data_IF_812892073857
#
_entry.id   IF_812892073857
#
_cell.length_a   1.000
_cell.length_b   1.000
_cell.length_c   1.000
_cell.angle_alpha   90.00
_cell.angle_beta   90.00
_cell.angle_gamma   90.00
#
_symmetry.space_group_name_H-M   'P 1'
#
loop_
_entity.id
_entity.type
_entity.pdbx_description
1 polymer ?
#
# COMPACT_ATOMS: atom_id res chain seq x y z
N UNK A 1 -25.64 -41.68 29.75
CA UNK A 1 -25.41 -40.53 30.84
C UNK A 1 -24.70 -39.70 29.62
N UNK A 2 -25.32 -38.73 29.05
CA UNK A 2 -24.31 -38.06 28.12
C UNK A 2 -23.64 -37.24 28.98
N UNK A 3 -22.38 -37.37 29.05
CA UNK A 3 -21.03 -36.94 29.26
C UNK A 3 -21.29 -35.00 29.34
N UNK A 4 -20.78 -34.67 30.84
CA UNK A 4 -21.08 -33.40 30.99
C UNK A 4 -19.77 -32.30 30.96
N UNK A 5 -19.48 -32.28 29.57
CA UNK A 5 -17.90 -31.43 29.03
C UNK A 5 -18.92 -29.79 29.66
N UNK A 6 -17.68 -29.55 30.57
CA UNK A 6 -18.27 -28.13 31.13
C UNK A 6 -16.42 -27.42 30.60
N UNK A 7 -16.86 -26.64 29.67
CA UNK A 7 -15.81 -25.81 29.21
C UNK A 7 -15.68 -24.23 30.24
N UNK A 8 -14.39 -24.65 30.68
CA UNK A 8 -13.79 -23.17 31.30
C UNK A 8 -12.72 -22.58 30.40
N UNK A 9 -12.87 -21.47 30.59
CA UNK A 9 -12.29 -20.46 30.16
C UNK A 9 -11.54 -19.18 30.96
N UNK A 10 -10.45 -18.55 30.89
CA UNK A 10 -9.96 -17.72 32.04
C UNK A 10 -10.62 -16.44 32.26
N UNK A 11 -11.53 -16.28 31.33
CA UNK A 11 -12.50 -14.78 31.23
C UNK A 11 -13.60 -15.14 29.80
N UNK A 12 -14.22 -14.05 30.17
CA UNK A 12 -15.33 -13.63 28.60
C UNK A 12 -14.77 -13.69 27.56
N UNK A 13 -14.70 -14.79 26.55
CA UNK A 13 -14.13 -14.34 25.37
C UNK A 13 -15.19 -13.75 25.11
N UNK A 14 -14.66 -12.21 24.53
CA UNK A 14 -15.87 -11.31 24.00
C UNK A 14 -15.90 -11.84 22.49
N UNK A 15 -17.16 -11.96 22.44
CA UNK A 15 -17.18 -12.67 21.26
C UNK A 15 -17.81 -11.85 20.11
N UNK A 16 -16.94 -11.40 19.21
CA UNK A 16 -17.17 -10.58 18.18
C UNK A 16 -18.35 -10.63 16.73
N UNK A 17 -18.96 -12.10 16.91
CA UNK A 17 -19.48 -12.41 15.93
C UNK A 17 -21.16 -12.59 16.58
N UNK A 18 -21.83 -11.31 17.35
CA UNK A 18 -22.72 -11.44 17.59
C UNK A 18 -23.95 -10.84 16.05
N UNK A 19 -25.37 -11.23 16.63
CA UNK A 19 -26.35 -11.31 15.81
C UNK A 19 -27.62 -10.64 16.37
N UNK A 20 -27.86 -9.68 15.49
CA UNK A 20 -28.68 -8.26 15.67
C UNK A 20 -29.69 -7.86 14.50
N UNK A 21 -31.08 -7.94 15.09
CA UNK A 21 -32.13 -7.19 14.13
C UNK A 21 -32.38 -8.48 12.94
N UNK A 22 -32.68 -8.33 11.55
CA UNK A 22 -33.17 -8.97 10.59
C UNK A 22 -32.12 -8.56 9.02
N UNK A 23 -31.90 -9.79 8.48
CA UNK A 23 -31.33 -9.50 7.14
C UNK A 23 -32.10 -8.50 6.07
N UNK A 24 -33.60 -9.01 6.26
CA UNK A 24 -33.88 -7.46 5.42
C UNK A 24 -33.49 -6.32 5.55
N UNK A 25 -33.86 -5.75 6.83
CA UNK A 25 -33.61 -4.77 8.11
C UNK A 25 -32.01 -4.07 7.44
N UNK A 26 -31.16 -5.19 7.19
CA UNK A 26 -29.90 -4.75 6.77
C UNK A 26 -29.89 -4.72 4.97
N UNK A 27 -30.62 -5.56 4.60
CA UNK A 27 -30.66 -4.64 2.91
C UNK A 27 -30.57 -4.19 2.63
N UNK A 28 -32.26 -3.65 3.21
CA UNK A 28 -33.20 -1.97 2.82
C UNK A 28 -32.10 -1.09 3.82
N UNK A 29 -31.77 -1.05 4.87
CA UNK A 29 -31.25 -0.27 5.82
C UNK A 29 -30.22 0.51 5.18
N UNK A 30 -29.27 -0.49 4.63
CA UNK A 30 -27.64 -0.52 4.84
C UNK A 30 -27.22 -1.03 3.54
N UNK A 31 -27.21 -2.20 2.89
CA UNK A 31 -26.66 -2.61 1.84
C UNK A 31 -27.02 -1.71 0.59
N UNK A 32 -28.42 -2.04 0.20
CA UNK A 32 -28.59 -1.10 -0.93
C UNK A 32 -27.62 0.02 -1.02
N UNK A 33 -27.37 1.05 0.18
CA UNK A 33 -26.71 2.53 -0.31
C UNK A 33 -25.14 2.05 -0.59
N UNK A 34 -24.75 1.24 -0.53
CA UNK A 34 -23.69 0.96 -1.49
C UNK A 34 -23.16 0.88 -2.45
N UNK A 35 -24.62 1.14 -3.47
CA UNK A 35 -24.88 0.74 -4.95
C UNK A 35 -24.28 2.22 -5.46
N UNK A 36 -22.82 2.79 -6.23
CA UNK A 36 -22.83 3.50 -6.57
C UNK A 36 -21.98 4.26 -5.74
N UNK A 37 -21.28 3.89 -4.59
CA UNK A 37 -20.39 4.51 -3.65
C UNK A 37 -19.26 3.20 -3.96
N UNK A 38 -17.82 3.80 -3.98
CA UNK A 38 -16.99 3.29 -4.86
C UNK A 38 -16.89 2.37 -3.23
N UNK A 39 -16.38 3.08 -2.54
CA UNK A 39 -15.28 2.63 -1.05
C UNK A 39 -16.43 2.28 -0.35
N UNK A 40 -17.84 2.20 0.18
CA UNK A 40 -18.55 1.52 0.75
C UNK A 40 -19.14 0.31 -0.24
N UNK A 41 -19.22 -0.08 -1.07
CA UNK A 41 -19.34 -1.48 -1.91
C UNK A 41 -17.53 -2.03 -2.23
N UNK A 42 -16.92 -1.57 -1.69
CA UNK A 42 -15.08 -2.19 -1.66
C UNK A 42 -15.40 -3.13 -0.27
N UNK A 43 -15.79 -1.83 0.93
CA UNK A 43 -15.19 -1.92 2.20
C UNK A 43 -16.61 -3.54 2.77
N UNK A 44 -17.49 -3.10 1.76
CA UNK A 44 -18.40 -4.67 2.51
C UNK A 44 -18.39 -5.48 1.43
N UNK A 45 -17.31 -5.58 0.31
CA UNK A 45 -17.08 -6.65 -0.68
C UNK A 45 -15.87 -7.30 -0.35
N UNK A 46 -15.11 -6.97 0.66
CA UNK A 46 -13.88 -6.92 1.50
C UNK A 46 -14.25 -8.08 2.55
N UNK A 47 -15.34 -7.46 3.06
CA UNK A 47 -15.81 -8.32 3.95
C UNK A 47 -16.19 -10.13 3.95
N UNK A 48 -16.85 -10.13 2.41
CA UNK A 48 -17.17 -11.47 1.71
C UNK A 48 -15.99 -11.93 1.55
N UNK A 49 -14.85 -11.59 0.84
CA UNK A 49 -13.68 -11.92 0.71
C UNK A 49 -12.78 -13.08 1.10
N UNK A 50 -13.07 -12.75 2.85
CA UNK A 50 -12.51 -13.00 3.66
C UNK A 50 -12.67 -15.17 4.03
N UNK A 51 -13.79 -15.42 3.67
CA UNK A 51 -13.83 -17.06 3.27
C UNK A 51 -13.71 -17.20 2.07
N UNK A 52 -13.09 -16.56 0.91
CA UNK A 52 -12.52 -16.80 -0.42
C UNK A 52 -11.27 -17.06 0.07
N UNK A 53 -9.97 -16.51 0.79
CA UNK A 53 -8.77 -17.12 0.71
C UNK A 53 -8.12 -18.79 0.85
N UNK A 54 -9.38 -19.04 1.53
CA UNK A 54 -8.57 -20.26 1.14
C UNK A 54 -9.30 -20.94 -0.18
N UNK A 55 -10.37 -20.99 -0.73
CA UNK A 55 -10.64 -21.85 -1.95
C UNK A 55 -9.38 -21.07 -3.11
N UNK A 56 -9.16 -19.67 -3.11
CA UNK A 56 -8.41 -19.49 -4.28
C UNK A 56 -6.96 -18.93 -3.51
N UNK A 57 -6.17 -19.78 -3.03
CA UNK A 57 -5.21 -20.11 -2.30
C UNK A 57 -4.45 -18.63 -2.06
N UNK A 58 -4.82 -17.86 -1.76
CA UNK A 58 -4.78 -15.92 -1.17
C UNK A 58 -4.33 -15.73 -0.10
N UNK A 59 -3.12 -15.19 -0.35
CA UNK A 59 -2.08 -14.72 1.20
C UNK A 59 -2.90 -13.67 1.50
N UNK A 60 -2.81 -13.65 3.27
CA UNK A 60 -3.30 -12.27 4.07
C UNK A 60 -2.61 -11.53 3.44
N UNK A 61 -3.71 -10.03 3.69
CA UNK A 61 -3.12 -8.76 3.51
C UNK A 61 -4.10 -8.26 3.57
N UNK A 62 -4.03 -6.76 3.38
CA UNK A 62 -5.22 -5.55 3.66
C UNK A 62 -4.82 -4.68 2.74
N UNK A 63 -6.17 -3.68 3.32
CA UNK A 63 -6.36 -1.97 2.48
C UNK A 63 -6.38 -1.36 3.81
N UNK A 64 -5.65 0.11 3.16
CA UNK A 64 -5.65 0.61 4.23
C UNK A 64 -6.81 1.85 3.63
N UNK A 65 -8.11 2.78 4.07
CA UNK A 65 -8.23 3.81 3.95
C UNK A 65 -7.43 5.34 4.55
N UNK A 66 -6.90 5.64 3.41
CA UNK A 66 -5.87 7.09 3.95
C UNK A 66 -6.71 8.05 3.08
N UNK A 67 -7.06 8.85 4.14
CA UNK A 67 -7.19 10.45 3.80
C UNK A 67 -7.45 10.97 5.36
N UNK A 68 -8.04 12.42 5.08
CA UNK A 68 -8.25 13.54 5.89
C UNK A 68 -9.45 12.92 6.97
N UNK A 69 -9.66 13.72 8.58
CA UNK A 69 -10.20 13.11 9.48
C UNK A 69 -11.51 13.58 8.72
N UNK A 70 -12.50 12.85 9.62
CA UNK A 70 -13.86 13.64 9.25
C UNK A 70 -14.92 12.49 7.99
N UNK A 71 -13.77 12.63 7.16
CA UNK A 71 -14.50 12.22 5.60
C UNK A 71 -15.05 10.64 5.33
N UNK A 72 -15.60 10.16 6.41
CA UNK A 72 -16.32 9.03 6.78
C UNK A 72 -15.58 7.58 6.79
N UNK A 73 -14.11 7.62 7.08
CA UNK A 73 -13.47 6.27 7.15
C UNK A 73 -14.39 5.01 8.14
N UNK A 74 -14.31 5.65 9.44
CA UNK A 74 -14.93 5.08 10.37
C UNK A 74 -16.56 4.13 9.92
N UNK A 75 -17.18 4.89 8.88
CA UNK A 75 -18.72 4.61 8.71
C UNK A 75 -17.90 3.23 7.73
N UNK A 76 -16.98 3.19 6.66
CA UNK A 76 -16.92 2.33 5.83
C UNK A 76 -16.68 0.94 6.74
N UNK A 77 -15.82 1.17 7.70
CA UNK A 77 -15.75 0.21 8.72
C UNK A 77 -16.90 -0.88 9.62
N UNK A 78 -17.31 0.41 10.00
CA UNK A 78 -19.03 -0.35 10.86
C UNK A 78 -19.85 -0.48 9.68
N UNK A 79 -20.00 -0.08 8.19
CA UNK A 79 -20.43 -1.47 7.33
C UNK A 79 -20.16 -2.34 6.88
N UNK A 80 -18.75 -2.56 6.57
CA UNK A 80 -18.29 -3.55 6.53
C UNK A 80 -18.22 -4.69 7.72
N UNK A 81 -18.17 -4.10 9.08
CA UNK A 81 -18.43 -4.71 10.27
C UNK A 81 -19.63 -5.92 10.44
N UNK A 82 -20.43 -4.65 9.91
CA UNK A 82 -22.33 -5.21 10.44
C UNK A 82 -22.31 -6.63 9.41
N UNK A 83 -21.52 -7.16 8.37
CA UNK A 83 -21.93 -8.27 7.95
C UNK A 83 -21.32 -9.65 8.53
N UNK A 84 -20.30 -9.43 9.86
CA UNK A 84 -19.80 -10.53 10.95
C UNK A 84 -20.47 -10.19 12.27
N UNK A 85 -19.98 -8.69 12.58
CA UNK A 85 -20.71 -8.72 13.63
C UNK A 85 -21.31 -7.11 14.45
N UNK A 86 -21.84 -7.18 15.72
CA UNK A 86 -22.38 -5.68 15.86
C UNK A 86 -21.31 -4.75 15.89
N UNK A 87 -21.32 -3.34 16.67
CA UNK A 87 -20.58 -1.61 16.84
C UNK A 87 -19.13 -2.08 17.15
N UNK A 88 -19.00 -3.17 18.35
CA UNK A 88 -17.77 -3.62 18.87
C UNK A 88 -17.04 -4.87 17.95
N UNK A 89 -17.35 -4.73 16.40
CA UNK A 89 -17.11 -5.57 15.62
C UNK A 89 -15.40 -5.22 14.95
N UNK A 90 -15.26 -3.68 14.77
CA UNK A 90 -14.07 -3.11 14.50
C UNK A 90 -13.48 -2.96 15.90
N UNK A 91 -11.88 -3.42 15.41
CA UNK A 91 -11.07 -3.16 16.57
C UNK A 91 -10.74 -1.71 16.26
N UNK A 92 -9.38 -1.46 17.14
CA UNK A 92 -8.56 -0.45 17.39
C UNK A 92 -7.12 -0.47 17.33
N UNK A 93 -6.35 0.26 16.18
CA UNK A 93 -5.07 0.06 16.56
C UNK A 93 -3.68 0.35 17.24
N UNK A 94 -5.24 0.64 18.89
CA UNK A 94 -4.68 0.83 19.81
C UNK A 94 -4.54 -0.20 20.68
N UNK A 95 -3.84 -0.85 20.08
CA UNK A 95 -3.10 -2.26 20.97
C UNK A 95 -1.67 -2.62 20.56
N UNK A 96 -0.88 -3.37 21.56
CA UNK A 96 0.23 -4.19 21.86
C UNK A 96 0.18 -4.77 20.58
N UNK A 97 1.66 -5.73 19.79
CA UNK A 97 1.83 -6.37 18.89
C UNK A 97 1.07 -8.05 19.31
N UNK A 98 1.22 -8.02 20.63
CA UNK A 98 0.58 -9.51 21.19
C UNK A 98 -0.97 -9.03 21.43
N UNK A 99 -1.46 -8.47 21.73
CA UNK A 99 -3.05 -8.44 21.64
C UNK A 99 -3.64 -8.20 20.07
N UNK A 100 -2.63 -7.79 19.27
CA UNK A 100 -3.43 -7.96 17.75
C UNK A 100 -2.90 -9.32 17.13
N UNK A 101 -1.83 -9.57 17.97
CA UNK A 101 -2.18 -11.14 17.64
C UNK A 101 -3.21 -11.97 17.84
N UNK A 102 -3.59 -11.92 19.02
CA UNK A 102 -4.76 -12.46 19.82
C UNK A 102 -5.90 -12.09 18.73
N UNK A 103 -5.89 -10.46 18.44
CA UNK A 103 -7.50 -10.35 17.64
C UNK A 103 -7.48 -10.60 16.45
N UNK A 104 -6.06 -11.36 15.65
CA UNK A 104 -5.77 -11.89 14.31
C UNK A 104 -6.54 -13.23 14.24
N UNK A 105 -5.83 -13.84 15.44
CA UNK A 105 -6.33 -15.17 15.45
C UNK A 105 -8.17 -15.36 15.62
N UNK A 106 -8.75 -14.21 16.26
CA UNK A 106 -10.34 -14.49 16.04
C UNK A 106 -10.49 -13.99 14.89
N UNK A 107 -10.12 -13.71 13.82
CA UNK A 107 -10.48 -13.26 12.63
C UNK A 107 -10.25 -14.29 11.41
N UNK A 108 -10.01 -15.24 11.55
CA UNK A 108 -9.38 -16.53 10.65
C UNK A 108 -10.62 -16.89 9.84
N UNK A 109 -9.95 -16.49 8.42
CA UNK A 109 -11.18 -16.84 7.22
C UNK A 109 -12.98 -15.61 7.40
N UNK A 110 -12.31 -14.45 8.10
CA UNK A 110 -13.50 -13.45 8.04
C UNK A 110 -12.26 -11.92 7.69
N UNK A 111 -13.24 -10.98 8.02
CA UNK A 111 -12.74 -9.69 7.93
C UNK A 111 -12.02 -9.45 8.65
N UNK A 112 -11.10 -8.59 9.26
CA UNK A 112 -10.54 -8.15 10.65
C UNK A 112 -10.29 -6.42 10.14
N UNK A 113 -10.89 -5.49 10.85
CA UNK A 113 -11.03 -4.20 10.59
C UNK A 113 -10.43 -3.48 11.75
N UNK A 114 -10.04 -3.20 11.37
CA UNK A 114 -8.77 -2.21 12.41
C UNK A 114 -8.98 -0.36 12.02
N UNK A 115 -8.97 0.15 13.16
CA UNK A 115 -9.51 1.58 13.07
C UNK A 115 -8.59 2.11 13.63
N UNK A 116 -8.20 3.69 12.72
CA UNK A 116 -7.14 4.51 13.46
C UNK A 116 -5.50 4.11 13.69
N UNK A 117 -5.12 3.68 12.59
CA UNK A 117 -3.70 3.69 12.57
C UNK A 117 -2.69 4.83 13.00
N UNK A 118 -3.00 5.94 13.59
CA UNK A 118 -2.68 7.12 14.16
C UNK A 118 -2.49 6.70 14.93
N UNK A 119 -3.23 6.33 16.20
CA UNK A 119 -2.93 5.54 17.60
C UNK A 119 -2.15 4.53 17.97
N UNK A 120 -1.69 3.82 16.87
CA UNK A 120 -0.66 2.87 16.82
C UNK A 120 0.69 3.54 17.30
N UNK A 121 2.27 2.76 17.75
CA UNK A 121 3.52 3.41 17.61
C UNK A 121 3.92 3.54 16.68
N UNK A 122 4.76 4.14 15.94
CA UNK A 122 5.50 4.02 14.95
C UNK A 122 6.30 3.14 14.38
N UNK A 123 7.22 2.61 15.94
CA UNK A 123 7.98 1.46 15.91
C UNK A 123 7.69 0.29 15.78
N UNK A 124 5.83 -0.08 16.38
CA UNK A 124 5.04 -0.79 15.93
C UNK A 124 4.04 -1.44 15.07
N UNK A 125 3.82 -0.26 14.66
CA UNK A 125 3.37 -0.39 13.55
C UNK A 125 3.58 -1.23 12.28
N UNK A 126 4.64 -0.55 11.69
CA UNK A 126 5.53 -2.01 10.44
C UNK A 126 5.32 -3.38 10.68
N UNK A 127 6.41 -3.28 12.11
CA UNK A 127 5.71 -4.83 12.80
C UNK A 127 3.95 -5.68 12.46
N UNK A 128 2.96 -5.23 13.51
CA UNK A 128 2.46 -5.47 13.28
C UNK A 128 1.38 -5.86 11.94
N UNK A 129 1.74 -4.91 10.93
CA UNK A 129 1.28 -4.57 9.49
C UNK A 129 1.53 -5.85 8.85
N UNK A 130 3.02 -5.86 8.99
CA UNK A 130 3.70 -7.02 8.45
C UNK A 130 3.27 -8.57 8.94
N UNK A 131 3.41 -8.67 10.24
CA UNK A 131 2.43 -10.06 10.93
C UNK A 131 1.01 -10.01 10.51
N UNK A 132 0.41 -9.68 10.32
CA UNK A 132 -1.60 -9.24 9.95
C UNK A 132 -1.10 -10.08 8.72
N UNK A 133 -0.56 -9.44 7.73
CA UNK A 133 -0.22 -9.88 6.45
C UNK A 133 0.84 -11.17 5.92
N UNK A 134 1.39 -11.74 6.79
CA UNK A 134 2.06 -13.13 6.97
C UNK A 134 0.78 -14.42 7.15
N UNK A 135 0.37 -13.60 8.35
CA UNK A 135 -0.90 -15.01 8.77
C UNK A 135 -0.52 -15.53 9.91
N UNK A 136 0.71 -15.14 10.43
CA UNK A 136 2.06 -15.70 11.20
C UNK A 136 2.38 -14.31 12.73
N UNK A 137 1.84 -15.21 13.83
CA UNK A 137 2.21 -14.88 15.11
C UNK A 137 4.71 -15.00 15.63
N UNK A 138 4.86 -14.62 16.23
CA UNK A 138 6.16 -14.86 16.97
C UNK A 138 6.96 -16.02 16.92
N UNK A 139 7.18 -16.99 16.68
CA UNK A 139 8.16 -17.92 17.13
C UNK A 139 8.32 -17.62 19.15
N UNK A 140 7.81 -18.29 19.89
CA UNK A 140 8.46 -18.42 21.29
C UNK A 140 8.65 -19.71 21.74
N UNK A 141 10.14 -19.53 22.36
CA UNK A 141 10.47 -20.69 23.65
C UNK A 141 9.50 -21.28 23.89
N UNK A 142 9.06 -22.61 24.10
CA UNK A 142 8.62 -23.12 25.24
C UNK A 142 8.90 -23.47 26.96
N UNK A 143 8.17 -23.61 27.43
CA UNK A 143 8.90 -24.27 29.31
C UNK A 143 10.16 -24.56 29.16
N UNK A 144 9.93 -25.54 28.32
CA UNK A 144 11.16 -27.22 28.10
C UNK A 144 12.44 -26.45 27.13
N UNK A 145 12.28 -25.25 26.31
CA UNK A 145 12.84 -24.41 25.46
C UNK A 145 12.91 -24.99 24.12
N UNK A 146 12.09 -26.05 23.93
CA UNK A 146 11.44 -26.50 22.44
C UNK A 146 10.69 -25.37 22.30
N UNK A 147 11.06 -25.20 20.30
CA UNK A 147 10.35 -23.89 19.54
C UNK A 147 8.26 -23.87 19.80
N UNK A 148 7.35 -23.32 20.56
CA UNK A 148 6.31 -23.56 20.67
C UNK A 148 6.04 -23.05 19.32
N UNK A 149 4.65 -23.75 18.83
CA UNK A 149 3.86 -23.40 17.52
C UNK A 149 3.51 -22.10 17.25
N UNK A 150 4.14 -20.99 16.11
CA UNK A 150 3.51 -20.08 15.92
C UNK A 150 2.09 -19.78 15.95
N UNK A 151 1.54 -19.25 16.66
CA UNK A 151 0.26 -18.42 15.87
C UNK A 151 -0.14 -18.86 14.41
N UNK A 152 -1.17 -19.17 14.04
CA UNK A 152 -1.18 -18.61 12.43
C UNK A 152 -2.64 -18.86 11.90
N UNK A 153 -3.01 -17.81 10.83
CA UNK A 153 -4.08 -16.76 10.67
C UNK A 153 -4.40 -16.87 8.78
N UNK A 154 -5.48 -16.97 8.97
CA UNK A 154 -5.54 -16.09 7.41
C UNK A 154 -6.88 -15.13 7.69
N UNK A 155 -6.34 -14.03 6.80
CA UNK A 155 -7.21 -13.14 7.26
C UNK A 155 -6.92 -11.72 5.80
N UNK A 156 -8.29 -10.85 5.41
CA UNK A 156 -8.17 -9.65 4.78
C UNK A 156 -8.25 -9.04 6.40
N UNK A 157 -7.65 -7.97 6.09
CA UNK A 157 -7.97 -6.31 6.79
C UNK A 157 -8.14 -5.34 6.45
N UNK A 158 -9.14 -4.65 6.90
CA UNK A 158 -9.20 -3.22 6.29
C UNK A 158 -8.76 -2.53 7.73
N UNK A 159 -7.98 -0.96 7.45
CA UNK A 159 -7.63 -0.55 7.97
C UNK A 159 -8.06 1.48 7.72
N UNK A 160 -8.11 2.07 8.86
CA UNK A 160 -8.22 3.49 8.73
C UNK A 160 -6.96 4.37 8.58
N UNK A 161 -6.66 5.64 8.31
CA UNK A 161 -5.79 5.97 8.65
C UNK A 161 -5.81 7.52 8.20
N UNK A 162 -5.02 9.00 8.89
CA UNK A 162 -4.88 10.14 7.63
C UNK A 162 -3.65 9.41 6.93
N UNK A 163 -2.33 9.21 7.51
CA UNK A 163 -1.43 9.22 6.21
C UNK A 163 -1.45 7.60 5.98
N UNK A 164 -0.28 7.14 5.45
CA UNK A 164 -0.45 5.66 4.72
C UNK A 164 1.11 5.16 5.75
N UNK A 165 1.19 3.71 5.60
CA UNK A 165 1.80 2.66 6.40
C UNK A 165 3.36 3.15 6.40
N UNK A 166 3.65 3.52 5.13
CA UNK A 166 4.95 3.87 4.91
C UNK A 166 5.95 5.23 5.83
N UNK A 167 4.63 6.42 5.29
CA UNK A 167 4.62 7.69 6.30
C UNK A 167 4.68 7.56 7.63
N UNK A 168 3.93 6.76 8.23
CA UNK A 168 3.72 6.56 9.91
C UNK A 168 5.37 5.79 10.24
N UNK A 169 5.60 5.22 9.21
CA UNK A 169 6.75 4.19 9.84
C UNK A 169 8.23 5.34 10.09
N UNK A 170 7.95 6.18 8.83
CA UNK A 170 9.01 7.46 8.49
C UNK A 170 8.97 8.23 9.76
N UNK A 171 8.12 8.75 10.67
CA UNK A 171 7.73 8.98 11.74
C UNK A 171 8.61 8.95 12.87
N UNK A 172 9.35 6.87 12.67
CA UNK A 172 10.29 7.06 14.18
C UNK A 172 11.63 7.62 13.98
N UNK A 173 11.92 8.45 13.05
CA UNK A 173 12.76 9.19 12.78
C UNK A 173 14.59 8.66 12.66
N UNK A 174 14.66 7.48 12.82
CA UNK A 174 15.34 6.40 12.79
C UNK A 174 16.09 6.24 11.22
N UNK A 175 15.58 6.80 10.22
CA UNK A 175 15.59 6.27 8.46
C UNK A 175 15.03 5.25 8.12
N UNK A 176 14.21 4.46 9.20
CA UNK A 176 13.31 2.91 8.87
C UNK A 176 12.35 3.27 7.94
N UNK A 177 12.76 2.95 6.34
CA UNK A 177 11.71 3.12 5.44
C UNK A 177 10.90 1.66 5.36
N UNK A 178 10.34 1.81 5.01
CA UNK A 178 9.45 0.82 4.39
C UNK A 178 9.90 0.09 3.51
N UNK A 179 9.91 -1.34 3.78
CA UNK A 179 10.26 -1.84 2.64
C UNK A 179 9.17 -2.05 1.17
N UNK A 180 10.02 -2.05 -0.21
CA UNK A 180 8.73 -1.64 -1.10
C UNK A 180 7.61 -3.28 -0.95
N UNK A 181 8.78 -4.69 -0.23
CA UNK A 181 8.15 -5.38 -0.09
C UNK A 181 6.29 -5.55 0.61
N UNK A 182 6.71 -4.51 1.89
CA UNK A 182 5.58 -3.91 2.72
C UNK A 182 4.16 -3.37 2.36
N UNK A 183 4.43 -2.60 1.43
CA UNK A 183 3.88 -1.57 1.09
C UNK A 183 2.90 -2.24 0.16
N UNK A 184 3.64 -3.31 -1.23
CA UNK A 184 2.41 -4.20 -1.40
C UNK A 184 1.53 -5.58 -0.96
N UNK A 185 2.00 -5.32 0.56
CA UNK A 185 1.19 -6.11 1.62
C UNK A 185 -0.73 -5.34 2.27
N UNK A 186 -0.20 -3.94 2.22
CA UNK A 186 -1.09 -3.48 3.03
C UNK A 186 -1.04 -2.59 1.37
N UNK A 187 -2.47 -2.41 1.06
CA UNK A 187 -2.75 -1.44 -0.22
C UNK A 187 -3.48 0.12 0.29
N UNK A 188 -2.40 0.96 0.09
CA UNK A 188 -3.33 2.39 0.16
C UNK A 188 -4.55 3.03 -0.20
N UNK A 189 -5.84 3.09 -0.21
CA UNK A 189 -6.28 2.87 -0.93
C UNK A 189 -6.75 4.64 -0.76
N UNK A 190 -7.12 5.65 -1.50
CA UNK A 190 -7.64 6.90 -1.41
C UNK A 190 -9.12 7.05 -0.53
N UNK A 191 -9.31 7.71 0.64
CA UNK A 191 -10.36 7.47 1.80
C UNK A 191 -11.47 8.17 0.65
N UNK A 192 -11.38 9.80 0.40
CA UNK A 192 -11.56 9.92 -0.61
C UNK A 192 -12.01 9.73 -1.98
N UNK A 193 -13.21 9.53 -2.20
CA UNK A 193 -14.29 9.04 -3.32
C UNK A 193 -14.08 10.13 -4.50
N UNK A 194 -13.82 11.55 -4.08
CA UNK A 194 -13.79 12.69 -5.55
C UNK A 194 -14.51 13.40 -5.83
N UNK A 195 -15.76 13.23 -5.06
CA UNK A 195 -17.09 14.06 -5.12
C UNK A 195 -17.72 14.84 -4.07
N UNK A 196 -16.26 14.96 -3.53
CA UNK A 196 -16.63 16.23 -2.44
C UNK A 196 -17.72 16.47 -1.18
N UNK A 197 -17.86 14.46 -1.14
CA UNK A 197 -18.65 14.08 0.28
C UNK A 197 -17.94 13.07 0.85
N UNK A 198 -16.35 12.92 0.98
CA UNK A 198 -15.56 12.31 1.72
C UNK A 198 -15.57 10.80 0.41
N UNK A 199 -16.05 9.50 1.80
CA UNK A 199 -15.98 8.63 1.17
C UNK A 199 -16.96 8.01 0.16
N UNK A 200 -18.14 9.01 -0.05
CA UNK A 200 -19.51 8.83 -0.71
C UNK A 200 -19.29 9.63 -2.18
N UNK A 201 -19.45 9.00 -3.28
CA UNK A 201 -20.30 9.63 -4.51
C UNK A 201 -21.72 9.89 -4.47
N UNK A 202 -22.69 9.33 -3.70
CA UNK A 202 -23.99 9.30 -3.74
C UNK A 202 -24.67 9.38 -2.78
N UNK A 203 -25.21 10.00 -2.03
CA UNK A 203 -26.20 10.68 -0.64
C UNK A 203 -27.63 9.46 -0.92
N UNK A 204 -27.88 9.50 -1.82
CA UNK A 204 -29.31 8.45 -2.17
C UNK A 204 -30.40 9.11 -1.03
N UNK A 205 -30.47 10.72 -1.28
CA UNK A 205 -31.72 11.24 -1.15
C UNK A 205 -31.41 12.15 0.31
N UNK A 206 -30.61 11.39 1.07
CA UNK A 206 -30.06 12.11 2.10
C UNK A 206 -29.50 13.54 1.86
N UNK A 207 -29.69 14.30 3.08
CA UNK A 207 -29.71 15.93 2.92
C UNK A 207 -28.01 16.54 3.18
N UNK A 208 -27.31 15.23 3.80
CA UNK A 208 -25.89 15.52 3.96
C UNK A 208 -25.26 14.78 3.51
N UNK A 209 -23.79 13.91 3.53
CA UNK A 209 -23.01 13.29 4.15
C UNK A 209 -22.76 12.96 5.28
N UNK A 210 -23.15 13.79 6.60
CA UNK A 210 -23.13 13.53 7.84
C UNK A 210 -24.29 13.01 8.14
N UNK A 211 -25.32 13.34 7.73
CA UNK A 211 -26.95 12.77 7.92
C UNK A 211 -26.83 11.01 7.12
N UNK A 212 -26.44 11.29 6.19
CA UNK A 212 -26.63 9.61 5.47
C UNK A 212 -24.89 8.92 6.46
N UNK A 213 -24.04 8.95 6.89
CA UNK A 213 -23.15 8.32 7.77
C UNK A 213 -24.10 8.17 8.65
N UNK A 214 -24.75 9.04 9.42
CA UNK A 214 -25.59 8.46 10.69
C UNK A 214 -26.49 7.66 10.33
N UNK A 215 -26.49 7.36 9.13
CA UNK A 215 -28.21 6.42 8.86
C UNK A 215 -27.14 5.10 8.95
N UNK A 216 -26.60 4.94 8.01
CA UNK A 216 -25.62 3.22 7.64
C UNK A 216 -25.07 3.30 9.48
N UNK A 217 -24.37 3.98 10.22
CA UNK A 217 -24.15 3.71 11.48
C UNK A 217 -25.18 2.94 12.12
N UNK A 218 -26.47 3.86 12.34
CA UNK A 218 -27.27 3.26 13.18
C UNK A 218 -28.06 2.04 12.24
N UNK A 219 -28.16 1.84 11.02
CA UNK A 219 -28.80 0.79 10.58
C UNK A 219 -27.39 -0.20 10.81
N UNK A 220 -26.25 0.07 10.31
CA UNK A 220 -25.21 -1.09 10.63
C UNK A 220 -24.99 -1.72 12.63
N UNK A 221 -26.23 -0.68 13.29
CA UNK A 221 -25.86 -1.43 14.96
C UNK A 221 -27.11 -1.88 15.16
N UNK A 222 -28.17 -1.56 14.27
CA UNK A 222 -29.46 -2.74 14.85
C UNK A 222 -29.37 -3.94 13.92
N UNK A 223 -28.86 -3.69 12.68
CA UNK A 223 -29.02 -5.33 12.20
C UNK A 223 -27.86 -5.39 11.57
N UNK A 224 -27.14 -6.74 12.14
CA UNK A 224 -25.88 -7.15 12.12
C UNK A 224 -25.48 -8.21 11.97
N UNK A 225 -24.73 -9.05 11.53
CA UNK A 225 -24.29 -10.48 11.80
C UNK A 225 -24.59 -11.47 11.03
N UNK A 226 -26.28 -11.41 10.27
CA UNK A 226 -27.23 -12.18 9.04
C UNK A 226 -26.22 -12.15 7.78
N UNK A 227 -25.80 -11.17 7.09
CA UNK A 227 -25.32 -11.39 6.09
C UNK A 227 -24.31 -12.24 5.98
N UNK A 228 -23.38 -12.28 7.00
CA UNK A 228 -22.25 -13.46 6.86
C UNK A 228 -22.97 -14.61 6.84
N UNK A 229 -23.99 -15.15 7.92
CA UNK A 229 -24.50 -16.36 8.03
C UNK A 229 -25.15 -16.67 6.82
N UNK A 230 -26.17 -16.04 6.02
CA UNK A 230 -26.64 -16.33 4.52
C UNK A 230 -25.47 -16.15 3.77
N UNK A 231 -24.41 -15.98 3.30
CA UNK A 231 -23.26 -16.05 2.86
C UNK A 231 -22.55 -17.30 3.20
N UNK A 232 -22.18 -17.57 4.14
CA UNK A 232 -21.56 -19.05 4.50
C UNK A 232 -22.71 -20.25 4.55
N UNK A 233 -23.60 -19.99 4.78
CA UNK A 233 -25.03 -20.93 4.35
C UNK A 233 -25.17 -21.23 2.81
N UNK A 234 -24.65 -20.65 2.20
CA UNK A 234 -24.76 -20.96 0.65
C UNK A 234 -23.24 -21.01 0.28
N UNK A 235 -22.18 -20.74 0.50
CA UNK A 235 -20.93 -20.89 0.01
C UNK A 235 -20.38 -22.74 0.36
N UNK A 236 -21.09 -23.19 1.48
CA UNK A 236 -20.71 -24.13 1.75
C UNK A 236 -21.25 -25.36 1.88
N UNK A 237 -22.41 -25.51 0.54
CA UNK A 237 -23.00 -26.42 0.13
C UNK A 237 -22.49 -27.02 -0.92
N UNK A 238 -21.54 -26.19 -1.65
CA UNK A 238 -20.81 -26.68 -2.60
C UNK A 238 -19.08 -26.09 -2.58
N UNK A 239 -18.65 -26.12 -1.05
CA UNK A 239 -17.12 -25.63 -1.07
C UNK A 239 -16.01 -25.77 -2.10
N UNK A 240 -15.90 -26.78 -2.47
CA UNK A 240 -14.86 -27.26 -3.59
C UNK A 240 -15.12 -26.32 -4.93
N UNK A 241 -16.40 -26.42 -5.69
CA UNK A 241 -16.88 -26.04 -6.26
C UNK A 241 -16.61 -24.55 -6.39
N UNK A 242 -16.11 -23.98 -5.62
CA UNK A 242 -16.02 -22.43 -4.99
C UNK A 242 -14.27 -22.09 -5.70
N UNK A 243 -13.54 -22.80 -5.78
CA UNK A 243 -12.10 -22.18 -6.46
C UNK A 243 -11.93 -22.16 -7.60
N UNK A 244 -12.71 -22.93 -8.06
CA UNK A 244 -12.70 -22.55 -10.05
C UNK A 244 -13.32 -21.50 -10.14
N UNK A 245 -14.65 -21.36 -9.63
CA UNK A 245 -15.41 -19.89 -9.74
C UNK A 245 -14.41 -18.58 -8.78
N UNK A 246 -13.84 -18.20 -8.56
CA UNK A 246 -12.98 -17.68 -8.07
C UNK A 246 -11.85 -17.25 -8.84
N UNK A 247 -10.91 -18.44 -9.19
CA UNK A 247 -10.04 -18.20 -10.24
C UNK A 247 -10.07 -17.85 -10.92
N UNK A 248 -11.66 -18.18 -12.34
CA UNK A 248 -12.13 -17.82 -12.99
C UNK A 248 -12.40 -16.33 -12.86
N UNK A 249 -13.02 -15.62 -11.92
CA UNK A 249 -13.39 -14.62 -11.59
C UNK A 249 -12.38 -13.63 -11.69
N UNK A 250 -11.13 -14.05 -11.05
CA UNK A 250 -9.96 -13.27 -10.45
C UNK A 250 -8.96 -12.95 -11.82
N UNK A 251 -9.17 -14.35 -13.04
CA UNK A 251 -8.38 -14.08 -13.92
C UNK A 251 -8.56 -12.67 -14.94
N UNK A 252 -9.90 -13.19 -15.06
CA UNK A 252 -11.45 -11.85 -15.67
C UNK A 252 -10.70 -10.50 -15.02
N UNK A 253 -10.73 -10.51 -13.93
CA UNK A 253 -10.73 -9.09 -13.36
C UNK A 253 -9.25 -8.58 -13.89
N UNK A 254 -8.32 -9.57 -13.47
CA UNK A 254 -6.41 -9.26 -13.76
C UNK A 254 -6.35 -8.80 -15.49
N UNK A 255 -7.34 -9.64 -15.66
CA UNK A 255 -7.19 -9.55 -17.31
C UNK A 255 -7.60 -8.17 -17.86
N UNK A 256 -8.70 -7.43 -17.22
CA UNK A 256 -9.58 -6.44 -17.43
C UNK A 256 -8.72 -5.25 -17.10
N UNK A 257 -8.38 -5.31 -15.74
CA UNK A 257 -7.90 -4.17 -14.80
C UNK A 257 -5.99 -4.01 -14.77
N UNK A 258 -5.71 -5.02 -14.87
CA UNK A 258 -4.08 -4.86 -15.01
C UNK A 258 -3.33 -4.10 -15.71
N UNK A 259 -2.96 -2.84 -16.05
CA UNK A 259 -2.10 -2.93 -16.88
C UNK A 259 -1.21 -3.51 -17.79
N UNK A 260 -1.28 -3.25 -19.44
CA UNK A 260 0.05 -4.00 -20.10
C UNK A 260 1.77 -3.77 -19.23
N UNK A 261 2.51 -4.67 -19.05
CA UNK A 261 3.97 -4.48 -18.54
C UNK A 261 3.82 -4.20 -17.42
N UNK A 262 2.99 -4.58 -16.70
CA UNK A 262 2.79 -3.97 -14.92
C UNK A 262 3.71 -4.55 -14.44
N UNK A 263 4.46 -4.24 -12.80
CA UNK A 263 5.23 -4.62 -12.33
C UNK A 263 4.80 -6.01 -11.51
N UNK A 264 5.40 -6.68 -11.22
CA UNK A 264 5.62 -8.11 -10.38
C UNK A 264 4.39 -7.53 -8.78
N UNK A 265 4.56 -6.55 -8.02
CA UNK A 265 4.06 -5.52 -7.24
C UNK A 265 2.45 -5.19 -7.81
N UNK A 266 2.18 -4.73 -8.40
CA UNK A 266 0.37 -4.13 -9.55
C UNK A 266 0.13 -5.56 -9.48
N UNK A 267 0.87 -6.66 -10.12
CA UNK A 267 0.10 -8.00 -10.83
C UNK A 267 -0.26 -8.39 -9.30
N UNK A 268 0.60 -8.71 -7.89
CA UNK A 268 -0.10 -8.66 -6.56
C UNK A 268 -1.46 -7.96 -5.98
N UNK A 269 -1.28 -6.97 -6.41
CA UNK A 269 -2.18 -5.83 -5.90
C UNK A 269 -3.72 -6.20 -6.32
N UNK A 270 -3.68 -6.09 -7.69
CA UNK A 270 -4.64 -6.04 -8.46
C UNK A 270 -5.18 -7.69 -8.04
N UNK A 271 -4.44 -8.57 -8.35
CA UNK A 271 -5.74 -9.86 -7.71
C UNK A 271 -5.81 -9.95 -6.36
N UNK A 272 -5.52 -9.14 -5.42
CA UNK A 272 -5.79 -9.06 -4.11
C UNK A 272 -8.02 -7.86 -4.79
N UNK A 273 -7.44 -7.12 -5.19
CA UNK A 273 -8.54 -6.46 -5.77
C UNK A 273 -9.91 -7.84 -6.37
N UNK A 274 -9.03 -8.37 -7.01
CA UNK A 274 -10.10 -9.45 -7.86
C UNK A 274 -10.35 -9.92 -6.48
N UNK A 275 -10.05 -10.49 -5.29
CA UNK A 275 -10.41 -11.43 -4.98
C UNK A 275 -11.87 -11.03 -3.82
N UNK A 276 -11.59 -8.99 -3.93
CA UNK A 276 -12.70 -8.52 -2.89
C UNK A 276 -13.65 -8.25 -4.37
N UNK A 277 -13.49 -7.80 -5.27
CA UNK A 277 -14.74 -7.85 -6.10
C UNK A 277 -15.23 -9.08 -6.51
N UNK A 278 -14.99 -10.26 -6.41
CA UNK A 278 -15.38 -12.03 -6.16
C UNK A 278 -16.17 -12.16 -5.14
N UNK A 279 -15.54 -11.47 -3.78
CA UNK A 279 -16.64 -11.77 -2.54
C UNK A 279 -17.61 -10.69 -2.79
N UNK A 280 -17.88 -9.79 -3.13
CA UNK A 280 -19.02 -9.08 -3.49
C UNK A 280 -19.84 -10.00 -4.36
N UNK A 281 -19.42 -10.15 -5.99
CA UNK A 281 -19.96 -10.91 -6.61
C UNK A 281 -20.47 -11.40 -6.26
N UNK A 282 -20.24 -13.03 -5.36
CA UNK A 282 -20.64 -13.75 -4.83
C UNK A 282 -21.68 -13.92 -3.84
N UNK A 283 -21.83 -13.04 -3.03
CA UNK A 283 -22.44 -12.38 -2.46
C UNK A 283 -23.98 -12.00 -2.89
N UNK A 284 -23.81 -11.20 -4.02
CA UNK A 284 -24.81 -10.60 -5.12
C UNK A 284 -25.54 -11.82 -5.61
N UNK A 285 -24.48 -12.93 -6.14
CA UNK A 285 -25.26 -14.08 -7.01
C UNK A 285 -25.99 -14.93 -5.52
N UNK A 286 -25.42 -15.00 -4.50
CA UNK A 286 -26.25 -15.85 -3.39
C UNK A 286 -27.73 -15.01 -3.37
N UNK A 287 -27.75 -13.81 -3.36
CA UNK A 287 -29.24 -12.62 -2.72
C UNK A 287 -28.54 -12.27 -1.32
N UNK A 288 -27.23 -12.14 -1.19
CA UNK A 288 -27.14 -11.44 0.40
C UNK A 288 -26.85 -10.01 -0.01
N UNK A 289 -26.47 -9.87 -0.92
CA UNK A 289 -26.53 -8.19 -1.33
C UNK A 289 -27.29 -8.46 -2.16
N UNK A 290 -28.10 -7.28 -2.38
CA UNK A 290 -29.17 -6.67 -3.24
C UNK A 290 -28.64 -5.40 -3.90
N UNK A 291 -27.63 -5.96 -4.90
CA UNK A 291 -26.93 -5.20 -5.85
C UNK A 291 -26.90 -6.03 -7.43
N UNK A 292 -27.13 -5.29 -8.20
CA UNK A 292 -27.19 -6.01 -9.55
C UNK A 292 -25.39 -5.98 -10.04
N UNK A 293 -25.36 -6.99 -10.63
CA UNK A 293 -24.38 -7.93 -11.29
C UNK A 293 -23.18 -6.89 -11.94
N UNK A 294 -21.80 -7.02 -11.28
CA UNK A 294 -20.90 -6.37 -11.55
C UNK A 294 -20.24 -5.06 -10.86
N UNK A 295 -21.81 -4.45 -9.66
CA UNK A 295 -21.47 -3.69 -8.22
C UNK A 295 -20.32 -3.79 -7.62
N UNK A 296 -19.84 -5.09 -7.66
CA UNK A 296 -18.50 -5.06 -6.76
C UNK A 296 -17.49 -5.15 -7.46
N UNK A 297 -17.69 -5.37 -8.91
CA UNK A 297 -16.70 -5.50 -9.56
C UNK A 297 -16.01 -3.71 -9.91
N UNK A 298 -16.92 -3.20 -10.39
CA UNK A 298 -17.22 -1.89 -10.59
C UNK A 298 -15.95 -0.94 -9.21
N UNK A 299 -16.73 -0.97 -8.27
CA UNK A 299 -16.09 -0.64 -6.77
C UNK A 299 -14.78 -0.96 -6.58
N UNK A 300 -14.21 -1.77 -6.66
CA UNK A 300 -13.01 -2.92 -6.50
C UNK A 300 -11.88 -1.95 -7.66
N UNK A 301 -12.81 -2.24 -9.29
CA UNK A 301 -11.64 -1.27 -10.50
C UNK A 301 -11.11 -0.06 -10.07
N UNK A 302 -12.49 0.71 -9.56
CA UNK A 302 -12.33 1.78 -9.12
C UNK A 302 -11.30 2.24 -7.79
N UNK A 303 -11.21 1.35 -7.09
CA UNK A 303 -10.68 2.00 -5.69
C UNK A 303 -9.12 1.06 -6.24
N UNK A 304 -8.54 0.38 -7.20
CA UNK A 304 -7.98 0.09 -7.73
C UNK A 304 -6.98 0.98 -8.98
N UNK A 305 -7.87 1.45 -9.41
CA UNK A 305 -7.43 2.90 -10.37
C UNK A 305 -7.11 3.86 -9.41
N UNK A 306 -7.61 4.66 -8.34
CA UNK A 306 -7.24 5.25 -7.26
C UNK A 306 -6.07 4.93 -6.74
N UNK A 307 -6.21 3.92 -6.69
CA UNK A 307 -4.54 3.41 -6.05
C UNK A 307 -3.31 3.56 -6.74
N UNK A 308 -3.64 2.99 -7.78
CA UNK A 308 -2.71 3.05 -9.13
C UNK A 308 -2.03 4.47 -9.42
N UNK A 309 -3.05 5.35 -9.52
CA UNK A 309 -2.88 7.01 -9.69
C UNK A 309 -1.98 7.60 -8.35
N UNK A 310 -2.93 7.46 -7.39
CA UNK A 310 -1.94 7.65 -6.10
C UNK A 310 0.08 6.94 -5.95
N UNK A 311 -0.01 5.83 -6.47
CA UNK A 311 0.65 5.22 -6.23
C UNK A 311 1.91 5.86 -7.21
N UNK A 312 1.75 6.59 -8.62
CA UNK A 312 2.30 7.47 -9.59
C UNK A 312 2.37 6.50 -10.23
N UNK A 313 1.36 5.64 -11.34
CA UNK A 313 1.04 4.72 -12.37
C UNK A 313 2.28 3.22 -11.83
N UNK A 314 2.20 2.49 -13.55
CA UNK A 314 3.07 1.16 -13.39
C UNK A 314 4.54 1.25 -12.94
N UNK A 315 4.71 2.25 -12.65
CA UNK A 315 6.53 2.31 -12.44
C UNK A 315 6.62 1.80 -11.33
N UNK A 316 7.82 0.90 -11.04
CA UNK A 316 8.48 0.90 -9.58
C UNK A 316 8.45 1.62 -8.64
N UNK A 317 7.93 1.72 -7.42
CA UNK A 317 8.21 2.71 -5.84
C UNK A 317 9.35 3.24 -6.10
N UNK A 318 10.43 2.02 -5.85
CA UNK A 318 11.78 2.52 -5.75
C UNK A 318 12.53 2.90 -6.93
N UNK A 319 12.07 3.00 -8.24
CA UNK A 319 12.79 3.75 -9.27
C UNK A 319 12.35 5.23 -9.21
N UNK A 320 11.59 5.38 -8.88
CA UNK A 320 10.76 6.75 -8.43
C UNK A 320 11.29 7.24 -7.84
N UNK A 321 11.66 6.83 -6.36
CA UNK A 321 12.66 7.30 -5.28
C UNK A 321 14.48 7.49 -5.70
N UNK A 322 14.14 6.32 -6.20
CA UNK A 322 16.32 6.62 -6.84
C UNK A 322 16.16 8.21 -7.69
N UNK A 323 14.98 8.41 -8.81
CA UNK A 323 15.26 9.70 -9.03
C UNK A 323 15.14 10.66 -8.51
N UNK A 324 14.13 11.17 -7.44
CA UNK A 324 13.57 11.63 -6.20
C UNK A 324 14.90 11.91 -5.62
N UNK A 325 15.70 11.06 -5.02
CA UNK A 325 16.86 11.29 -4.19
C UNK A 325 18.38 11.80 -4.68
N UNK A 326 18.41 11.68 -6.32
CA UNK A 326 19.12 12.20 -7.23
C UNK A 326 18.85 13.24 -7.47
N UNK A 327 17.47 13.86 -8.15
CA UNK A 327 17.08 15.09 -7.93
C UNK A 327 16.96 16.67 -7.04
N UNK A 328 16.90 15.69 -6.14
CA UNK A 328 16.69 16.08 -4.53
C UNK A 328 18.26 16.90 -4.19
N UNK A 329 19.45 15.99 -4.38
CA UNK A 329 20.62 16.08 -4.26
C UNK A 329 20.88 17.18 -5.06
N UNK A 330 21.00 17.04 -6.09
CA UNK A 330 21.23 18.64 -7.22
C UNK A 330 20.42 19.79 -7.28
N UNK A 331 19.17 19.72 -6.72
CA UNK A 331 18.63 21.04 -6.66
C UNK A 331 19.29 21.54 -5.41
N UNK A 332 19.60 20.93 -4.21
CA UNK A 332 20.05 21.23 -2.97
C UNK A 332 21.48 21.91 -2.74
N UNK A 333 22.45 21.40 -4.19
CA UNK A 333 23.78 21.23 -3.86
C UNK A 333 24.40 21.40 -5.24
N UNK A 334 23.92 21.50 -6.48
CA UNK A 334 24.13 20.90 -7.90
C UNK A 334 25.10 22.52 -7.97
N UNK A 335 25.27 23.51 -7.75
CA UNK A 335 25.94 25.26 -7.92
C UNK A 335 27.02 25.16 -6.68
N UNK A 336 26.85 24.23 -5.62
CA UNK A 336 27.74 24.74 -4.21
C UNK A 336 28.14 23.71 -3.72
N UNK A 337 27.91 22.52 -4.32
CA UNK A 337 28.56 21.21 -3.69
C UNK A 337 29.92 20.75 -4.65
N UNK A 338 29.61 21.21 -5.85
CA UNK A 338 30.15 20.36 -7.41
C UNK A 338 31.24 21.68 -7.46
N UNK A 339 32.91 21.66 -7.99
CA UNK A 339 33.21 22.23 -8.05
C UNK A 339 33.45 22.65 -9.71
N UNK A 340 33.15 23.67 -10.36
CA UNK A 340 33.27 24.02 -11.91
C UNK A 340 34.57 23.46 -12.16
N UNK A 341 34.57 23.00 -13.63
CA UNK A 341 35.84 22.66 -13.99
C UNK A 341 35.24 22.96 -15.73
N UNK A 342 36.47 22.80 -16.65
CA UNK A 342 35.96 22.90 -18.29
C UNK A 342 35.80 24.23 -18.30
N UNK A 343 34.50 24.58 -19.46
CA UNK A 343 33.93 25.71 -19.56
C UNK A 343 33.17 26.47 -18.28
N UNK A 344 33.33 25.78 -17.39
CA UNK A 344 32.70 26.37 -15.66
C UNK A 344 33.79 27.21 -14.99
N UNK A 345 34.82 26.55 -15.18
CA UNK A 345 36.57 26.76 -14.57
C UNK A 345 36.48 28.38 -14.35
N UNK A 346 36.33 29.36 -13.26
CA UNK A 346 36.34 30.63 -13.07
C UNK A 346 37.83 31.30 -13.82
N UNK A 347 38.20 31.89 -14.55
CA UNK A 347 39.86 32.37 -14.81
C UNK A 347 39.75 33.72 -14.62
N UNK A 348 41.11 34.53 -14.20
CA UNK A 348 41.27 35.81 -14.32
C UNK A 348 41.42 36.33 -15.43
N UNK A 349 41.61 37.83 -15.74
CA UNK A 349 41.72 38.27 -16.69
C UNK A 349 42.85 38.12 -17.90
N UNK A 350 43.63 37.02 -17.25
CA UNK A 350 45.26 36.36 -17.98
C UNK A 350 44.51 35.21 -18.37
N UNK A 351 43.18 34.88 -18.17
CA UNK A 351 43.18 33.29 -18.47
C UNK A 351 43.53 32.28 -17.65
N UNK A 352 44.66 32.37 -16.19
CA UNK A 352 44.80 31.74 -15.27
C UNK A 352 43.62 31.25 -14.21
N UNK A 353 43.62 29.61 -13.49
CA UNK A 353 42.54 29.33 -13.18
C UNK A 353 42.42 30.38 -11.89
N UNK A 354 41.24 30.44 -11.48
CA UNK A 354 40.79 30.85 -9.95
C UNK A 354 40.63 29.49 -9.33
N UNK A 355 41.34 29.27 -7.64
CA UNK A 355 41.18 28.59 -7.62
C UNK A 355 39.96 28.77 -6.07
N UNK A 356 38.77 27.85 -6.27
CA UNK A 356 37.44 27.65 -5.55
C UNK A 356 37.22 26.94 -4.56
N UNK A 357 36.58 27.91 -3.56
CA UNK A 357 36.36 26.90 -2.41
C UNK A 357 35.15 26.30 -2.72
N UNK A 358 35.12 25.06 -2.54
CA UNK A 358 34.10 24.51 -2.53
C UNK A 358 33.96 23.72 -0.82
N UNK A 359 32.94 23.95 -0.06
CA UNK A 359 32.60 23.71 1.28
C UNK A 359 32.08 21.98 0.97
N UNK A 360 32.58 20.79 1.46
CA UNK A 360 31.77 19.48 1.41
C UNK A 360 31.65 19.07 -0.04
N UNK A 361 32.37 19.02 -0.66
CA UNK A 361 32.57 18.86 -2.22
C UNK A 361 31.92 17.47 -2.48
N UNK A 362 31.06 17.40 -3.22
CA UNK A 362 30.16 16.17 -3.49
C UNK A 362 30.48 15.67 -5.17
N UNK A 363 31.23 16.72 -6.16
CA UNK A 363 31.51 16.38 -7.20
C UNK A 363 32.71 17.52 -7.78
N UNK A 364 32.34 17.37 -9.43
CA UNK A 364 32.29 18.61 -10.06
C UNK A 364 30.95 18.44 -11.47
N UNK A 365 31.60 19.74 -11.91
CA UNK A 365 30.85 20.04 -12.84
C UNK A 365 31.00 20.98 -14.27
N UNK A 366 30.65 20.36 -15.30
CA UNK A 366 31.44 20.75 -16.58
C UNK A 366 29.66 21.23 -17.68
N UNK A 367 30.10 22.03 -18.34
CA UNK A 367 29.11 21.53 -19.65
C UNK A 367 29.55 20.36 -20.18
N UNK A 368 29.16 19.57 -21.20
CA UNK A 368 29.11 18.98 -22.52
C UNK A 368 28.91 19.39 -23.57
N UNK A 369 29.27 18.93 -24.95
CA UNK A 369 29.81 19.07 -26.17
C UNK A 369 28.57 19.65 -26.79
N UNK A 370 27.48 19.44 -26.05
CA UNK A 370 25.79 20.12 -26.68
C UNK A 370 25.77 21.15 -25.36
N UNK A 371 26.25 21.52 -24.81
CA UNK A 371 25.97 22.66 -23.75
C UNK A 371 25.23 22.44 -22.61
N UNK A 372 24.92 20.66 -22.32
CA UNK A 372 23.84 20.83 -21.03
C UNK A 372 25.09 20.76 -19.75
N UNK A 373 24.66 21.26 -18.69
CA UNK A 373 25.19 21.01 -17.64
C UNK A 373 25.30 18.99 -17.24
N UNK A 374 26.27 18.05 -16.75
CA UNK A 374 27.00 17.11 -16.22
C UNK A 374 27.45 17.77 -14.73
N UNK A 375 26.73 16.99 -13.86
CA UNK A 375 27.13 16.50 -12.66
C UNK A 375 27.90 15.18 -12.41
N UNK A 376 29.20 15.28 -12.26
CA UNK A 376 30.26 14.13 -12.16
C UNK A 376 30.41 14.32 -10.15
N UNK A 377 29.54 12.66 -9.98
CA UNK A 377 29.55 12.55 -8.33
C UNK A 377 30.58 11.96 -7.71
N UNK A 378 31.23 12.11 -7.12
CA UNK A 378 31.97 11.03 -6.48
C UNK A 378 31.52 10.05 -5.74
N UNK A 379 32.54 8.33 -6.13
CA UNK A 379 31.89 7.20 -5.81
C UNK A 379 31.21 7.28 -4.15
N UNK A 380 32.16 7.61 -3.28
CA UNK A 380 31.69 8.08 -1.80
C UNK A 380 30.67 8.30 -0.94
N UNK A 381 30.37 9.76 -1.87
CA UNK A 381 29.57 10.66 -1.92
C UNK A 381 28.03 10.33 -2.48
N UNK A 382 28.08 9.34 -3.62
CA UNK A 382 27.25 8.89 -4.58
C UNK A 382 26.52 7.77 -3.31
N UNK A 383 27.19 7.02 -2.17
CA UNK A 383 26.79 5.96 -1.94
C UNK A 383 26.27 6.23 -0.20
N UNK A 384 26.78 7.87 0.00
CA UNK A 384 26.92 8.01 1.16
C UNK A 384 25.81 9.15 1.80
N UNK A 385 25.77 9.59 0.64
CA UNK A 385 24.88 10.93 0.63
C UNK A 385 23.64 10.53 -0.16
N UNK A 386 23.90 10.74 -1.57
CA UNK A 386 23.35 10.72 -2.74
C UNK A 386 22.21 9.54 -2.98
N UNK A 387 22.66 8.62 -2.64
CA UNK A 387 21.89 7.21 -2.19
C UNK A 387 21.79 6.68 -0.87
N UNK A 388 21.79 7.69 0.12
CA UNK A 388 21.38 7.41 1.48
C UNK A 388 20.69 6.69 1.84
N UNK A 389 20.53 5.21 2.13
CA UNK A 389 19.39 4.33 2.20
C UNK A 389 18.72 3.83 1.20
N UNK A 390 19.21 3.58 -0.03
CA UNK A 390 19.02 3.32 -1.13
C UNK A 390 20.43 2.14 -1.59
N UNK A 391 19.63 1.24 -2.82
CA UNK A 391 20.87 0.67 -3.34
C UNK A 391 21.29 1.84 -4.17
N UNK A 392 22.57 2.09 -3.82
CA UNK A 392 23.19 3.09 -5.28
C UNK A 392 23.23 2.32 -6.30
N UNK A 393 23.68 1.17 -6.49
CA UNK A 393 23.55 0.59 -8.20
C UNK A 393 22.47 0.36 -8.53
N UNK A 394 21.16 -0.26 -7.74
CA UNK A 394 19.99 0.19 -8.65
C UNK A 394 19.75 1.83 -8.76
N UNK A 395 20.05 2.44 -8.49
CA UNK A 395 19.96 4.07 -8.33
C UNK A 395 20.73 4.27 -9.77
N UNK A 396 21.90 3.73 -9.90
CA UNK A 396 23.00 4.38 -10.97
C UNK A 396 22.34 3.48 -12.32
N UNK A 397 21.48 2.32 -12.48
CA UNK A 397 20.73 1.48 -13.45
C UNK A 397 19.60 2.02 -13.67
N UNK A 398 18.85 2.27 -12.81
CA UNK A 398 17.49 3.48 -13.31
C UNK A 398 17.93 4.75 -13.86
N UNK A 399 18.45 5.35 -13.54
CA UNK A 399 19.50 6.91 -14.53
C UNK A 399 20.07 6.49 -15.23
N UNK A 400 20.73 5.26 -15.71
CA UNK A 400 21.01 5.10 -16.97
C UNK A 400 20.38 4.48 -18.11
N UNK A 401 19.28 3.64 -17.85
CA UNK A 401 18.49 3.10 -18.67
C UNK A 401 17.30 4.01 -19.28
N UNK A 402 17.07 5.41 -18.02
CA UNK A 402 16.54 6.45 -18.52
C UNK A 402 17.13 7.87 -19.36
N UNK A 403 18.79 7.40 -19.64
CA UNK A 403 19.96 8.51 -20.29
C UNK A 403 20.05 9.55 -19.40
N UNK A 404 19.74 9.37 -18.17
CA UNK A 404 20.08 10.22 -17.09
C UNK A 404 21.66 10.17 -16.34
N UNK A 405 22.25 9.18 -16.33
CA UNK A 405 23.33 8.78 -16.04
C UNK A 405 24.12 8.26 -17.66
N UNK A 406 25.47 8.58 -17.45
CA UNK A 406 26.06 8.88 -18.85
C UNK A 406 26.64 7.05 -18.16
N UNK A 407 26.57 6.02 -19.23
CA UNK A 407 27.79 4.87 -18.84
C UNK A 407 28.98 5.13 -19.48
N UNK A 408 29.77 4.55 -18.92
CA UNK A 408 31.50 4.66 -18.83
C UNK A 408 31.84 3.09 -19.87
N UNK A 409 32.79 3.04 -20.02
CA UNK A 409 33.98 2.13 -20.89
C UNK A 409 32.70 0.48 -20.82
N UNK A 410 32.18 -0.19 -22.04
CA UNK A 410 31.71 -1.91 -21.61
C UNK A 410 30.42 -1.33 -21.01
N UNK A 411 29.83 -0.44 -20.77
CA UNK A 411 28.17 -0.41 -19.97
C UNK A 411 28.73 -0.41 -18.77
N UNK A 412 29.81 -0.08 -17.96
CA UNK A 412 29.59 0.63 -16.75
C UNK A 412 29.48 1.58 -16.23
N UNK A 413 28.12 1.38 -15.06
CA UNK A 413 27.79 2.16 -14.46
C UNK A 413 28.43 3.62 -14.09
N UNK A 414 30.24 3.33 -13.36
CA UNK A 414 30.68 4.25 -13.40
C UNK A 414 31.71 4.28 -14.23
N UNK A 415 32.29 5.81 -15.07
CA UNK A 415 32.98 6.33 -15.63
C UNK A 415 34.27 6.77 -15.25
N UNK A 416 35.30 6.79 -16.17
CA UNK A 416 36.58 7.17 -15.47
C UNK A 416 36.69 8.92 -15.86
N UNK A 417 36.57 9.35 -15.18
CA UNK A 417 36.70 10.95 -15.11
C UNK A 417 38.31 11.27 -15.09
N UNK A 418 38.67 12.24 -15.48
CA UNK A 418 39.82 13.38 -14.89
C UNK A 418 39.47 14.46 -14.09
N UNK A 419 39.37 14.68 -13.33
CA UNK A 419 39.48 15.86 -12.59
C UNK A 419 39.89 16.73 -11.65
N UNK A 420 40.15 17.60 -11.61
CA UNK A 420 40.92 18.64 -10.58
C UNK A 420 40.94 18.03 -9.18
N UNK A 421 42.65 18.27 -8.92
CA UNK A 421 43.00 17.70 -7.75
C UNK A 421 43.17 16.15 -7.22
N UNK A 422 43.26 15.46 -8.37
CA UNK A 422 43.61 13.90 -8.41
C UNK A 422 45.27 14.32 -9.77
N UNK A 423 45.71 13.08 -9.32
CA UNK A 423 47.01 12.76 -10.37
C UNK A 423 46.87 11.68 -11.51
N UNK A 424 45.56 10.90 -11.61
CA UNK A 424 45.00 10.28 -12.41
C UNK A 424 43.93 10.21 -12.32
N UNK A 425 42.97 9.67 -13.50
CA UNK A 425 41.54 9.46 -14.05
C UNK A 425 41.03 8.77 -12.25
N UNK A 426 39.92 8.91 -12.40
CA UNK A 426 38.99 8.61 -11.41
C UNK A 426 37.56 7.90 -11.72
N UNK A 427 37.04 6.96 -10.86
CA UNK A 427 35.89 6.33 -10.85
C UNK A 427 35.48 7.54 -10.69
N UNK A 428 33.54 7.87 -11.59
CA UNK A 428 32.61 8.95 -11.35
C UNK A 428 31.16 7.95 -11.62
N UNK A 429 29.85 8.64 -10.91
CA UNK A 429 28.74 8.74 -11.53
C UNK A 429 28.54 10.13 -12.37
N UNK A 430 28.23 9.69 -13.83
CA UNK A 430 28.08 11.55 -14.66
C UNK A 430 26.52 11.19 -14.70
N UNK A 431 25.65 12.47 -13.68
CA UNK A 431 24.71 12.42 -14.22
C UNK A 431 24.34 14.13 -14.69
N UNK A 432 23.54 13.56 -15.57
CA UNK A 432 22.99 14.87 -16.69
C UNK A 432 22.33 15.70 -16.35
N UNK A 433 21.73 16.93 -16.85
CA UNK A 433 21.12 17.89 -16.53
C UNK A 433 19.52 17.67 -16.89
N UNK A 434 19.50 16.51 -17.76
CA UNK A 434 18.10 15.57 -17.88
C UNK A 434 17.30 15.05 -16.69
N UNK A 435 18.02 14.84 -15.25
CA UNK A 435 17.48 14.47 -14.21
C UNK A 435 16.48 15.74 -13.93
N UNK A 436 16.67 17.07 -14.19
CA UNK A 436 16.21 18.10 -13.42
C UNK A 436 14.80 18.72 -14.12
N UNK A 437 15.24 18.12 -15.43
CA UNK A 437 13.47 18.12 -16.38
C UNK A 437 12.10 17.46 -15.87
N UNK A 438 11.21 18.31 -16.03
CA UNK A 438 9.78 17.48 -16.26
C UNK A 438 9.75 16.94 -17.42
N UNK A 439 10.11 15.55 -17.55
CA UNK A 439 9.45 14.78 -18.32
C UNK A 439 10.07 13.49 -19.21
N UNK A 440 9.56 12.26 -18.54
CA UNK A 440 9.57 11.13 -19.30
C UNK A 440 9.79 11.32 -20.95
N UNK A 441 11.00 11.21 -21.11
CA UNK A 441 11.33 11.11 -22.60
C UNK A 441 11.02 9.48 -22.68
N UNK A 442 9.87 9.28 -23.76
CA UNK A 442 9.56 8.19 -24.45
C UNK A 442 10.92 8.07 -24.73
N UNK A 443 11.28 6.46 -24.56
CA UNK A 443 12.57 5.91 -25.25
C UNK A 443 11.65 5.81 -26.92
N UNK A 444 12.34 6.71 -27.58
CA UNK A 444 12.22 6.24 -28.98
C UNK A 444 12.81 4.48 -29.42
N UNK A 445 11.62 3.83 -29.52
CA UNK A 445 11.62 2.50 -30.11
C UNK A 445 10.93 2.98 -31.52
N UNK A 446 11.78 3.00 -32.36
CA UNK A 446 11.78 2.62 -34.02
C UNK A 446 12.32 1.56 -33.72
#
# INVERSE_FOLDING_TARGET
MAERIIYQSDGLADDPYRVGGELAGWQEGLARYAVGNSRLAFAMSAAFAGPLLLPAEAESGGFHFRGGSSIGKTTALQVAGSIWGGRDFPRTWRATSNGLESVALMHCDTLLLLDEMGQCDSREVGQVAYMLANGQGKTRAGRSGEARRAARWRTLFLSTGEIGLADKIAEDGRGRRAAAGQEVRIVDIPADAGAGMGIFETLHGFPSADAFARHLKAAAGEHFGHASHAYLDRLTRDFDGIAPVVSGFQNEFVAENCPPNADGQVSRVVARFALVAAGGEMATAFGVLPWQPGEATKAAAKCFRDWLDTRGGIEPAEEREALSAVRRFIELHGTSRFEPMGSFAPTDNIGAPIDTRIQNRAGFRRRDDEGSIEYIVLPEVWRGEVCAGLDAVMVAKTLAGRGMLKPGSGGKLQNNQRVPGFPSAIRCYVVTSGILGDDAREAAHA
#
